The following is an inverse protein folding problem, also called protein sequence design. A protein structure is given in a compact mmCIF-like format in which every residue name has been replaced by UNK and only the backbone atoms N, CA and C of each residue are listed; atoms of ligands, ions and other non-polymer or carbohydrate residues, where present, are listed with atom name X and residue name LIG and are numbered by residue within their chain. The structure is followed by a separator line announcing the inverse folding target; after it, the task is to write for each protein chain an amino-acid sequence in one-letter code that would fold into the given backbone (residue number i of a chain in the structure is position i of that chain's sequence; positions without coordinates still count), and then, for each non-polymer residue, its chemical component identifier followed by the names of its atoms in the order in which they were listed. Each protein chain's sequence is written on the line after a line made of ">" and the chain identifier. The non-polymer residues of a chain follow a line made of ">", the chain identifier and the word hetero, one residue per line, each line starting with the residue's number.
data_IF_767201954498
#
_entry.id   IF_767201954498
#
_cell.length_a   1.000
_cell.length_b   1.000
_cell.length_c   1.000
_cell.angle_alpha   90.00
_cell.angle_beta   90.00
_cell.angle_gamma   90.00
#
_symmetry.space_group_name_H-M   'P 1'
#
loop_
_entity.id
_entity.type
_entity.pdbx_description
1 polymer ?
#
# COMPACT_ATOMS: atom_id res chain seq x y z
N UNK A 1 11.28 15.53 -16.84
CA UNK A 1 9.97 14.64 -17.49
C UNK A 1 9.95 14.10 -15.78
N UNK A 2 8.85 14.21 -14.71
CA UNK A 2 9.38 14.13 -13.68
C UNK A 2 7.90 13.17 -13.34
N UNK A 3 8.29 12.09 -12.11
CA UNK A 3 7.17 11.40 -11.50
C UNK A 3 6.86 11.82 -10.23
N UNK A 4 5.95 11.74 -10.10
CA UNK A 4 5.70 11.96 -8.26
C UNK A 4 4.98 10.47 -7.86
N UNK A 5 5.79 10.25 -7.04
CA UNK A 5 5.21 8.61 -6.34
C UNK A 5 4.47 8.84 -4.94
N UNK A 6 3.78 8.02 -5.00
CA UNK A 6 2.75 8.17 -3.29
C UNK A 6 3.29 7.49 -2.45
N UNK A 7 3.32 7.95 -1.08
CA UNK A 7 3.49 6.94 0.45
C UNK A 7 3.05 7.56 1.31
N UNK A 8 2.16 6.16 1.47
CA UNK A 8 1.27 6.05 3.15
C UNK A 8 1.79 6.33 4.03
N UNK A 9 2.12 7.00 5.19
CA UNK A 9 2.26 6.41 6.65
C UNK A 9 1.43 6.35 7.13
N UNK A 10 1.37 4.84 8.00
CA UNK A 10 0.04 4.37 8.71
C UNK A 10 0.47 4.19 10.63
N UNK A 11 0.30 4.90 11.27
CA UNK A 11 0.00 4.49 12.89
C UNK A 11 -1.50 3.93 13.01
N UNK A 12 -1.47 2.67 12.78
CA UNK A 12 -2.85 2.28 13.32
C UNK A 12 -2.68 0.70 14.29
N UNK A 13 -3.28 1.14 15.34
CA UNK A 13 -3.43 0.07 16.40
C UNK A 13 -4.69 -0.51 16.52
N UNK A 14 -4.64 -1.71 15.59
CA UNK A 14 -5.61 -2.64 15.60
C UNK A 14 -5.18 -4.19 15.97
N UNK A 15 -5.78 -4.57 16.45
CA UNK A 15 -5.81 -5.90 17.45
C UNK A 15 -6.82 -6.77 16.85
N UNK A 16 -6.63 -8.06 16.38
CA UNK A 16 -7.51 -8.91 15.67
C UNK A 16 -7.06 -10.53 15.58
N UNK A 17 -7.77 -11.08 16.19
CA UNK A 17 -7.32 -12.86 16.19
C UNK A 17 -8.63 -13.53 15.20
N UNK A 18 -8.09 -14.28 14.56
CA UNK A 18 -9.16 -15.22 14.00
C UNK A 18 -8.76 -16.86 13.75
N UNK A 19 -9.79 -17.87 13.68
CA UNK A 19 -9.23 -19.17 13.69
C UNK A 19 -9.30 -19.99 12.29
N UNK A 20 -8.58 -20.90 11.74
CA UNK A 20 -7.87 -21.69 10.39
C UNK A 20 -9.18 -22.74 10.22
N UNK A 21 -9.57 -22.43 8.57
CA UNK A 21 -9.72 -23.07 7.66
C UNK A 21 -9.28 -23.26 6.34
N UNK A 22 -8.48 -23.52 5.05
CA UNK A 22 -7.99 -23.54 4.33
C UNK A 22 -8.62 -22.49 3.04
N UNK A 23 -8.74 -21.32 3.41
CA UNK A 23 -8.72 -20.51 2.56
C UNK A 23 -7.18 -19.78 2.47
N UNK A 24 -6.82 -19.24 1.66
CA UNK A 24 -5.76 -18.14 1.73
C UNK A 24 -5.88 -16.62 2.93
N UNK A 25 -5.93 -17.41 4.12
CA UNK A 25 -5.96 -16.05 4.80
C UNK A 25 -4.64 -15.09 4.61
N UNK A 26 -4.54 -13.78 4.12
CA UNK A 26 -3.94 -12.87 3.87
C UNK A 26 -4.36 -12.17 5.26
N UNK A 27 -3.06 -11.78 6.27
CA UNK A 27 -3.68 -10.75 6.92
C UNK A 27 -3.04 -9.65 6.27
N UNK A 28 -3.77 -8.59 6.70
CA UNK A 28 -3.68 -7.55 5.90
C UNK A 28 -2.29 -6.32 6.71
N UNK A 29 -2.63 -6.63 8.55
CA UNK A 29 -1.78 -5.96 9.41
C UNK A 29 -1.29 -7.16 9.71
N UNK A 30 0.36 -6.60 10.19
CA UNK A 30 0.85 -7.45 10.97
C UNK A 30 2.19 -6.95 11.68
N UNK A 31 2.71 -7.52 12.76
CA UNK A 31 3.54 -7.05 13.66
C UNK A 31 4.90 -7.39 13.51
N UNK A 32 5.93 -6.64 13.21
CA UNK A 32 7.18 -7.51 12.85
C UNK A 32 8.33 -5.89 14.02
N UNK A 33 8.96 -6.53 14.96
CA UNK A 33 9.97 -5.66 15.66
C UNK A 33 9.49 -4.65 15.94
N UNK A 34 8.27 -4.67 17.17
CA UNK A 34 7.77 -3.47 17.49
C UNK A 34 6.29 -2.50 16.14
N UNK A 35 6.91 -2.88 15.10
CA UNK A 35 6.20 -1.88 14.05
C UNK A 35 4.70 -2.93 13.33
N UNK A 36 4.08 -1.80 13.45
CA UNK A 36 2.75 -2.58 12.19
C UNK A 36 2.61 -2.21 10.64
N UNK A 37 2.91 -3.39 9.98
CA UNK A 37 2.89 -3.53 8.68
C UNK A 37 1.70 -3.71 8.35
N UNK A 38 1.96 -3.46 6.93
CA UNK A 38 0.66 -3.30 6.12
C UNK A 38 0.55 -4.69 4.90
N UNK A 39 -0.18 -5.09 4.59
CA UNK A 39 -0.16 -5.78 2.82
C UNK A 39 -1.21 -6.12 2.59
N UNK A 40 -1.60 -4.39 1.70
CA UNK A 40 -3.05 -3.93 1.22
C UNK A 40 -2.98 -3.78 -0.15
N UNK A 41 -4.06 -4.17 -0.76
CA UNK A 41 -4.08 -3.74 -2.62
C UNK A 41 -5.38 -3.51 -2.62
N UNK A 42 -5.87 -2.12 -3.26
CA UNK A 42 -7.35 -2.14 -3.50
C UNK A 42 -7.83 -2.38 -4.98
N UNK A 43 -6.85 -3.35 -5.34
CA UNK A 43 -7.40 -4.28 -6.53
C UNK A 43 -7.91 -5.74 -6.46
N UNK A 44 -7.79 -6.00 -4.67
CA UNK A 44 -8.35 -7.21 -3.88
C UNK A 44 -9.87 -7.73 -4.96
N UNK A 45 -9.86 -8.39 -5.91
CA UNK A 45 -11.01 -8.95 -6.53
C UNK A 45 -11.42 -9.99 -6.55
N UNK A 46 -12.46 -10.46 -5.96
CA UNK A 46 -12.86 -11.83 -5.25
C UNK A 46 -12.61 -12.32 -3.89
N UNK A 47 -12.26 -11.56 -3.15
CA UNK A 47 -12.47 -11.70 -1.54
C UNK A 47 -13.61 -11.79 -1.23
N UNK A 48 -13.88 -12.97 -0.17
CA UNK A 48 -14.65 -13.15 0.61
C UNK A 48 -14.76 -12.75 1.88
N UNK A 49 -15.18 -12.21 2.46
CA UNK A 49 -14.66 -10.99 4.17
C UNK A 49 -16.36 -10.79 4.68
N UNK A 50 -16.03 -10.83 6.65
CA UNK A 50 -17.33 -10.21 7.44
C UNK A 50 -17.51 -9.07 6.84
N UNK A 51 -18.93 -8.55 6.92
CA UNK A 51 -18.87 -6.63 6.94
C UNK A 51 -18.14 -6.45 7.71
N UNK A 52 -18.03 -6.26 8.94
CA UNK A 52 -16.78 -5.58 9.28
C UNK A 52 -15.34 -5.66 8.60
N UNK A 53 -14.82 -6.39 8.16
CA UNK A 53 -13.52 -6.58 7.41
C UNK A 53 -13.73 -5.85 6.67
N UNK A 54 -15.01 -6.23 5.50
CA UNK A 54 -15.49 -5.05 4.07
C UNK A 54 -15.07 -3.56 4.52
N UNK A 55 -15.89 -3.44 5.71
CA UNK A 55 -15.49 -1.46 5.98
C UNK A 55 -14.46 -1.22 6.28
N UNK A 56 -13.98 -2.04 7.29
CA UNK A 56 -12.40 -1.90 7.16
C UNK A 56 -11.70 -1.50 6.33
N UNK A 57 -11.64 -2.01 5.26
CA UNK A 57 -11.29 -1.97 3.85
C UNK A 57 -11.41 -0.86 3.23
N UNK A 58 -12.51 -0.69 2.88
CA UNK A 58 -13.47 0.63 2.70
C UNK A 58 -12.34 1.79 3.29
N UNK A 59 -12.57 1.93 4.60
CA UNK A 59 -11.78 3.33 5.40
C UNK A 59 -10.42 3.10 4.80
N UNK A 60 -9.86 2.15 4.98
CA UNK A 60 -8.12 1.99 4.37
C UNK A 60 -8.18 2.93 3.24
N UNK A 61 -9.18 2.11 1.95
CA UNK A 61 -9.02 2.61 0.55
C UNK A 61 -9.45 4.09 0.36
N UNK A 62 -10.20 4.96 1.34
CA UNK A 62 -10.98 5.95 1.84
C UNK A 62 -9.50 6.70 2.19
N UNK A 63 -9.08 6.83 3.10
CA UNK A 63 -7.78 6.98 3.84
C UNK A 63 -6.96 7.36 2.61
N UNK A 64 -6.49 5.76 2.39
CA UNK A 64 -4.95 6.53 1.16
C UNK A 64 -5.38 6.52 -0.32
N UNK A 65 -7.02 7.28 -0.45
CA UNK A 65 -6.81 7.93 -1.47
C UNK A 65 -6.69 9.56 -1.20
N UNK A 66 -6.95 9.80 -0.05
CA UNK A 66 -7.00 11.44 0.48
C UNK A 66 -5.52 11.83 0.86
N UNK A 67 -4.93 12.86 -0.26
CA UNK A 67 -4.12 14.06 -0.64
C UNK A 67 -3.05 13.84 0.78
N UNK A 68 -3.73 14.60 1.76
CA UNK A 68 -3.42 14.56 3.00
C UNK A 68 -2.30 13.60 3.53
N UNK A 69 -2.77 12.45 3.25
CA UNK A 69 -1.98 11.04 3.66
C UNK A 69 -1.00 10.69 2.76
N UNK A 70 -0.89 11.56 2.00
CA UNK A 70 -0.19 10.84 0.57
C UNK A 70 1.40 12.04 0.82
N UNK A 71 2.71 10.95 1.04
CA UNK A 71 3.79 11.64 0.66
C UNK A 71 4.24 11.50 -0.69
N UNK A 72 4.65 12.67 -1.51
CA UNK A 72 4.84 12.85 -2.84
C UNK A 72 5.85 13.10 -3.21
N UNK A 73 6.94 12.17 -3.77
CA UNK A 73 7.93 12.12 -4.00
C UNK A 73 8.11 12.70 -5.74
N UNK A 74 9.10 13.66 -6.11
CA UNK A 74 9.29 13.75 -7.60
C UNK A 74 10.52 13.25 -8.02
N UNK A 75 10.81 12.32 -8.56
CA UNK A 75 12.21 10.98 -8.74
C UNK A 75 12.75 11.94 -10.46
N UNK A 76 13.82 12.14 -10.36
CA UNK A 76 14.96 12.64 -11.56
C UNK A 76 15.30 11.42 -11.98
N UNK A 77 16.08 11.62 -13.31
CA UNK A 77 16.70 10.19 -14.08
C UNK A 77 17.75 10.23 -13.25
N UNK A 78 17.94 8.43 -13.09
CA UNK A 78 18.66 7.45 -12.24
C UNK A 78 18.91 7.79 -10.83
N UNK A 79 17.50 8.34 -10.61
CA UNK A 79 17.34 8.50 -9.03
C UNK A 79 16.39 6.84 -8.50
N UNK A 80 16.80 6.45 -7.63
CA UNK A 80 16.14 5.49 -7.10
C UNK A 80 14.93 5.91 -5.84
N UNK A 81 14.08 5.14 -5.21
CA UNK A 81 13.91 4.59 -4.24
C UNK A 81 13.54 3.80 -3.51
N UNK A 82 14.08 3.34 -2.15
CA UNK A 82 14.39 1.91 -1.39
C UNK A 82 13.64 2.55 -0.35
N UNK A 83 12.36 1.35 0.16
CA UNK A 83 11.74 1.44 1.09
C UNK A 83 11.57 0.16 1.39
N UNK A 84 11.15 -0.19 2.40
CA UNK A 84 10.28 -1.17 3.42
C UNK A 84 9.05 -1.32 3.03
N UNK A 85 8.64 -2.07 2.33
CA UNK A 85 7.29 -2.63 1.34
C UNK A 85 6.29 -3.52 2.99
N UNK A 86 6.92 -3.63 3.37
CA UNK A 86 6.40 -4.05 4.63
C UNK A 86 5.65 -2.26 5.50
N UNK A 87 6.58 -1.86 5.49
CA UNK A 87 6.24 -0.33 6.58
C UNK A 87 5.10 1.00 5.53
N UNK A 88 5.37 0.26 4.18
CA UNK A 88 4.87 1.14 3.26
C UNK A 88 4.56 1.30 2.10
N UNK A 89 3.13 1.85 1.97
CA UNK A 89 2.51 1.56 0.51
C UNK A 89 2.82 2.12 -0.68
N UNK A 90 2.97 1.86 -1.64
CA UNK A 90 3.36 2.61 -2.88
C UNK A 90 2.33 2.65 -4.06
N UNK A 91 2.76 3.64 -4.75
CA UNK A 91 1.42 3.91 -5.66
C UNK A 91 2.30 4.65 -6.62
N UNK A 92 1.75 5.17 -8.05
CA UNK A 92 2.42 5.92 -9.18
C UNK A 92 0.98 6.82 -9.32
N UNK A 93 0.54 8.59 -9.13
CA UNK A 93 0.15 9.30 -9.61
C UNK A 93 -0.32 8.94 -11.22
N UNK A 94 -1.37 9.39 -11.48
CA UNK A 94 -1.20 9.81 -13.44
C UNK A 94 -0.53 10.59 -13.83
N UNK A 95 0.34 10.16 -15.19
CA UNK A 95 0.85 10.94 -16.11
C UNK A 95 0.65 10.92 -17.36
N UNK A 96 0.98 11.49 -18.19
CA UNK A 96 0.33 11.83 -19.70
C UNK A 96 0.98 10.50 -20.52
N UNK A 97 0.35 9.99 -21.31
CA UNK A 97 0.42 8.41 -21.83
C UNK A 97 1.59 8.52 -22.84
N UNK A 98 1.75 9.80 -23.34
CA UNK A 98 2.92 9.71 -24.22
C UNK A 98 4.32 9.91 -23.44
N UNK A 99 4.25 10.11 -22.34
CA UNK A 99 5.81 10.36 -21.62
C UNK A 99 6.21 9.10 -21.79
N UNK A 100 7.63 9.70 -22.46
CA UNK A 100 8.97 8.21 -22.42
C UNK A 100 9.18 8.50 -21.22
N UNK A 101 9.21 7.00 -20.67
CA UNK A 101 9.53 7.02 -19.15
C UNK A 101 10.15 5.39 -19.28
N UNK A 102 11.44 4.89 -18.70
CA UNK A 102 11.59 3.96 -18.31
C UNK A 102 12.16 3.83 -16.75
N UNK A 103 11.45 2.80 -15.96
CA UNK A 103 11.76 2.41 -14.71
C UNK A 103 11.80 1.07 -14.44
N UNK A 104 12.86 0.77 -13.77
CA UNK A 104 13.49 -0.62 -13.13
C UNK A 104 13.10 -0.65 -11.75
N UNK A 105 12.56 -1.95 -11.23
CA UNK A 105 12.08 -2.09 -10.46
C UNK A 105 12.94 -3.34 -9.83
N UNK A 106 12.83 -3.57 -8.13
CA UNK A 106 14.34 -4.68 -8.09
C UNK A 106 12.78 -4.91 -6.27
N UNK A 107 13.07 -6.14 -6.02
CA UNK A 107 12.37 -6.76 -5.00
C UNK A 107 13.26 -7.53 -4.21
N UNK A 108 13.93 -7.52 -3.32
CA UNK A 108 14.66 -8.24 -2.17
C UNK A 108 14.06 -8.69 -1.09
#
# INVERSE_FOLDING_TARGET
>A
MFLDWLFYYFVMNVLLVFPMINFFQKRIFSRIEGNIGISFSPLLNNFKCTEEVYSMLMDINIFIHQKENQCRLHLRENQCIVFSNYLYLHSRTRFPKDSQRTLFRFWF
#
